data_IF_064539677995
#
_entry.id   IF_064539677995
#
_cell.length_a   1.000
_cell.length_b   1.000
_cell.length_c   1.000
_cell.angle_alpha   90.00
_cell.angle_beta   90.00
_cell.angle_gamma   90.00
#
_symmetry.space_group_name_H-M   'P 1'
#
loop_
_entity.id
_entity.type
_entity.pdbx_description
1 polymer ?
#
# COMPACT_ATOMS: atom_id res chain seq x y z
N UNK A 1 10.51 4.24 22.17
CA UNK A 1 11.98 3.51 23.00
C UNK A 1 11.66 1.61 23.24
N UNK A 2 13.09 1.53 22.75
CA UNK A 2 13.07 0.02 22.90
C UNK A 2 13.50 -0.32 23.54
N UNK A 3 13.81 -1.17 24.68
CA UNK A 3 14.03 -2.11 25.53
C UNK A 3 14.73 -3.38 25.51
N UNK A 4 15.86 -3.83 25.61
CA UNK A 4 16.72 -4.87 25.52
C UNK A 4 16.78 -5.61 26.51
N UNK A 5 16.46 -6.76 26.72
CA UNK A 5 17.12 -7.70 28.30
C UNK A 5 18.11 -7.76 28.69
N UNK A 6 19.14 -7.68 27.38
CA UNK A 6 20.90 -8.28 27.17
C UNK A 6 21.65 -7.64 26.32
N UNK A 7 22.54 -7.29 26.88
CA UNK A 7 23.70 -6.71 26.47
C UNK A 7 24.78 -7.49 25.80
N UNK A 8 24.77 -8.38 25.62
CA UNK A 8 25.43 -9.66 24.61
C UNK A 8 24.85 -9.68 23.62
N UNK A 9 23.34 -9.00 23.14
CA UNK A 9 23.08 -9.42 21.54
C UNK A 9 23.82 -8.69 20.71
N UNK A 10 24.52 -7.01 20.77
CA UNK A 10 25.77 -5.93 20.25
C UNK A 10 26.79 -6.27 20.13
N UNK A 11 27.22 -7.78 20.89
CA UNK A 11 28.83 -8.06 20.72
C UNK A 11 29.05 -8.54 19.96
N UNK A 12 29.81 -8.07 18.74
CA UNK A 12 30.54 -8.94 18.12
C UNK A 12 32.25 -10.12 18.88
N UNK A 13 31.90 -10.80 18.75
CA UNK A 13 32.97 -12.04 19.32
C UNK A 13 34.63 -11.75 17.95
N UNK A 14 35.43 -11.83 19.35
CA UNK A 14 37.27 -11.76 18.70
C UNK A 14 37.50 -13.14 18.29
N UNK A 15 38.25 -14.06 17.42
CA UNK A 15 39.07 -15.25 17.14
C UNK A 15 40.27 -14.73 17.37
N UNK A 16 40.72 -14.82 18.77
CA UNK A 16 41.80 -14.84 19.21
C UNK A 16 42.88 -15.67 18.00
N UNK A 17 42.73 -16.59 17.61
CA UNK A 17 43.84 -17.48 16.60
C UNK A 17 44.17 -16.55 15.20
N UNK A 18 43.48 -15.47 14.90
CA UNK A 18 43.70 -14.92 13.51
C UNK A 18 43.41 -13.25 13.96
N UNK A 19 43.25 -12.83 14.78
CA UNK A 19 42.44 -11.37 15.13
C UNK A 19 41.63 -10.99 14.50
N UNK A 20 40.85 -11.86 14.25
CA UNK A 20 39.48 -11.39 13.52
C UNK A 20 38.46 -11.17 13.91
N UNK A 21 37.78 -10.09 13.35
CA UNK A 21 36.48 -9.86 14.18
C UNK A 21 35.32 -10.84 13.71
N UNK A 22 34.31 -11.67 14.55
CA UNK A 22 33.31 -12.23 13.91
C UNK A 22 32.18 -11.35 13.36
N UNK A 23 31.40 -11.46 12.68
CA UNK A 23 30.20 -10.79 12.43
C UNK A 23 29.22 -11.17 13.44
N UNK A 24 28.36 -9.81 13.70
CA UNK A 24 27.53 -9.58 14.75
C UNK A 24 26.58 -11.10 14.69
N UNK A 25 26.20 -11.88 15.27
CA UNK A 25 25.14 -12.86 15.40
C UNK A 25 25.56 -13.95 14.80
N UNK A 26 26.91 -13.69 14.36
CA UNK A 26 27.52 -15.54 14.06
C UNK A 26 27.89 -15.90 15.16
N UNK A 27 27.39 -17.52 15.80
CA UNK A 27 27.54 -18.23 16.62
C UNK A 27 28.70 -18.71 16.28
N UNK A 28 29.66 -19.40 17.04
CA UNK A 28 31.06 -19.84 16.75
C UNK A 28 30.73 -21.40 16.79
N UNK A 29 29.89 -21.92 17.21
CA UNK A 29 30.87 -23.55 17.61
C UNK A 29 29.41 -24.08 16.71
N UNK A 30 28.20 -23.98 15.74
CA UNK A 30 27.45 -23.58 15.18
C UNK A 30 27.91 -23.19 13.98
N UNK A 31 28.61 -22.02 14.18
CA UNK A 31 28.55 -21.41 12.33
C UNK A 31 27.03 -20.68 11.99
N UNK A 32 26.43 -21.04 12.51
CA UNK A 32 25.10 -19.87 12.17
C UNK A 32 24.92 -18.77 12.20
N UNK A 33 24.23 -18.19 11.19
CA UNK A 33 24.24 -16.86 11.40
C UNK A 33 23.21 -15.68 12.00
N UNK A 34 22.88 -15.38 12.83
CA UNK A 34 21.38 -15.19 13.39
C UNK A 34 21.21 -13.63 12.93
N UNK A 35 20.22 -13.35 13.08
CA UNK A 35 19.36 -11.55 12.62
C UNK A 35 20.30 -10.41 13.36
N UNK A 36 20.93 -10.97 14.37
CA UNK A 36 21.34 -9.71 15.59
C UNK A 36 21.82 -8.52 14.94
N UNK A 37 22.19 -8.60 13.41
CA UNK A 37 22.71 -7.22 13.05
C UNK A 37 21.68 -6.57 12.30
N UNK A 38 21.17 -7.67 11.63
CA UNK A 38 19.48 -6.86 10.93
C UNK A 38 18.51 -6.22 11.93
N UNK A 39 18.57 -6.80 13.12
CA UNK A 39 17.51 -6.70 14.02
C UNK A 39 18.05 -5.11 14.86
N UNK A 40 19.21 -5.19 14.71
CA UNK A 40 19.72 -3.75 15.22
C UNK A 40 19.77 -2.77 14.42
N UNK A 41 20.01 -2.24 12.92
CA UNK A 41 20.04 -1.75 12.06
C UNK A 41 18.28 -1.57 11.97
N UNK A 42 17.53 -2.28 11.76
CA UNK A 42 16.18 -1.83 11.70
C UNK A 42 15.47 -1.36 13.71
N UNK A 43 16.45 -1.52 14.65
CA UNK A 43 16.19 -0.55 15.61
C UNK A 43 16.81 0.51 15.56
N UNK A 44 17.82 0.96 14.88
CA UNK A 44 18.51 2.42 14.67
C UNK A 44 17.74 2.76 14.05
N UNK A 45 17.25 2.39 12.65
CA UNK A 45 16.41 2.51 11.74
C UNK A 45 15.44 3.36 12.49
N UNK A 46 14.53 2.60 12.96
CA UNK A 46 13.13 3.08 13.91
C UNK A 46 13.05 4.29 15.14
N UNK A 47 14.30 4.33 15.56
CA UNK A 47 14.66 5.05 16.66
C UNK A 47 15.29 6.80 15.83
N UNK A 48 15.80 6.95 14.76
CA UNK A 48 16.29 7.22 14.57
C UNK A 48 15.65 7.86 12.99
N UNK A 49 14.36 7.21 12.19
CA UNK A 49 13.98 7.47 11.60
C UNK A 49 12.49 8.52 11.74
N UNK A 50 12.88 9.78 11.11
CA UNK A 50 11.92 11.32 11.41
C UNK A 50 11.17 10.75 10.44
N UNK A 51 11.02 10.14 9.26
CA UNK A 51 10.43 10.29 7.96
C UNK A 51 8.68 9.66 7.42
N UNK A 52 9.05 8.71 8.81
CA UNK A 52 7.57 7.90 8.99
C UNK A 52 7.45 6.59 7.62
N UNK A 53 8.82 6.57 6.69
CA UNK A 53 8.89 5.50 5.81
C UNK A 53 8.86 4.17 6.24
N UNK A 54 9.29 3.81 7.57
CA UNK A 54 8.90 2.72 8.27
C UNK A 54 7.43 1.94 8.20
N UNK A 55 6.49 3.41 8.64
CA UNK A 55 4.95 3.14 8.92
C UNK A 55 4.53 2.69 7.22
N UNK A 56 4.98 3.67 6.53
CA UNK A 56 4.16 3.00 5.16
C UNK A 56 4.09 1.17 4.89
N UNK A 57 5.55 0.92 5.25
CA UNK A 57 5.64 -0.48 4.66
C UNK A 57 4.42 -1.69 5.52
N UNK A 58 4.30 -0.97 6.68
CA UNK A 58 3.66 -1.76 7.58
C UNK A 58 2.23 -1.54 7.49
N UNK A 59 2.04 -0.12 6.66
CA UNK A 59 0.02 -0.59 6.03
C UNK A 59 0.25 -1.28 5.27
N UNK A 60 -0.03 -2.41 5.17
CA UNK A 60 -0.62 -3.90 4.62
C UNK A 60 -1.98 -2.91 4.03
N UNK A 61 -1.89 -1.94 2.63
CA UNK A 61 -2.40 -2.02 1.62
C UNK A 61 -3.36 -3.19 1.17
N UNK A 62 -4.17 -4.34 1.99
CA UNK A 62 -5.42 -5.10 1.19
C UNK A 62 -5.54 -4.57 0.18
N UNK A 63 -5.45 -4.88 -1.10
CA UNK A 63 -5.32 -4.54 -2.36
C UNK A 63 -6.92 -5.77 -2.02
N UNK A 64 -8.04 -5.37 -1.91
CA UNK A 64 -9.57 -5.85 -2.11
C UNK A 64 -9.28 -6.09 -3.55
N UNK A 65 -8.27 -7.15 -4.15
CA UNK A 65 -8.87 -7.00 -5.46
C UNK A 65 -10.20 -6.97 -6.35
N UNK A 66 -10.20 -6.51 -7.26
CA UNK A 66 -11.48 -5.83 -7.61
C UNK A 66 -11.84 -7.35 -8.58
N UNK A 67 -13.35 -7.47 -8.12
CA UNK A 67 -13.12 -8.89 -9.24
C UNK A 67 -13.99 -8.65 -10.34
N UNK A 68 -12.76 -9.06 -11.30
CA UNK A 68 -12.68 -9.27 -12.65
C UNK A 68 -13.36 -9.82 -13.06
N UNK A 69 -14.21 -10.73 -12.64
CA UNK A 69 -15.29 -11.90 -13.39
C UNK A 69 -16.72 -10.85 -13.39
N UNK A 70 -16.87 -9.80 -12.29
CA UNK A 70 -18.41 -9.21 -12.12
C UNK A 70 -18.03 -7.86 -12.88
N UNK A 71 -16.90 -7.56 -13.26
CA UNK A 71 -16.57 -5.95 -13.70
C UNK A 71 -16.69 -6.59 -15.80
N UNK A 72 -16.00 -8.05 -15.97
CA UNK A 72 -16.20 -8.02 -17.22
C UNK A 72 -17.94 -8.07 -17.66
N UNK A 73 -19.21 -8.89 -16.75
CA UNK A 73 -20.53 -9.10 -16.96
C UNK A 73 -21.14 -7.99 -16.97
N UNK A 74 -20.60 -7.05 -15.75
CA UNK A 74 -21.57 -5.22 -16.13
C UNK A 74 -21.15 -4.51 -17.00
N UNK A 75 -20.14 -4.57 -17.58
CA UNK A 75 -18.97 -3.42 -18.54
C UNK A 75 -19.79 -3.02 -19.41
N UNK A 76 -20.77 -3.70 -20.07
CA UNK A 76 -21.92 -3.38 -21.05
C UNK A 76 -22.74 -2.34 -20.35
N UNK A 77 -23.40 -3.01 -19.13
CA UNK A 77 -24.46 -2.39 -18.58
C UNK A 77 -23.97 -0.52 -18.04
N UNK A 78 -22.64 -0.60 -17.50
CA UNK A 78 -22.34 0.89 -17.27
C UNK A 78 -21.72 1.65 -18.45
N UNK A 79 -21.75 1.19 -19.07
CA UNK A 79 -20.49 1.58 -20.85
C UNK A 79 -21.95 2.41 -21.16
N UNK A 80 -23.15 1.82 -21.44
CA UNK A 80 -24.32 2.21 -22.30
C UNK A 80 -25.36 3.25 -21.13
N UNK A 81 -24.97 3.18 -19.62
CA UNK A 81 -25.83 4.12 -18.09
C UNK A 81 -24.92 4.92 -18.50
N UNK A 82 -23.98 5.15 -18.53
CA UNK A 82 -22.65 6.29 -18.68
C UNK A 82 -22.81 6.79 -20.16
N UNK A 83 -22.86 6.31 -21.15
CA UNK A 83 -23.21 6.82 -22.69
C UNK A 83 -24.47 7.69 -23.05
N UNK A 84 -25.25 6.66 -22.68
CA UNK A 84 -26.67 6.92 -23.30
C UNK A 84 -27.37 7.91 -22.50
N UNK A 85 -27.31 7.76 -20.90
CA UNK A 85 -27.72 8.72 -19.70
C UNK A 85 -27.81 9.91 -19.93
N UNK A 86 -26.25 10.50 -20.15
CA UNK A 86 -26.34 12.42 -20.65
C UNK A 86 -27.02 12.68 -22.08
N UNK A 87 -27.15 11.72 -23.11
CA UNK A 87 -27.59 12.39 -24.21
C UNK A 87 -29.43 11.94 -24.38
N UNK A 88 -29.89 11.12 -23.12
CA UNK A 88 -31.20 11.09 -22.95
C UNK A 88 -31.51 12.38 -21.87
N UNK A 89 -31.05 12.79 -21.21
CA UNK A 89 -30.94 13.59 -20.41
C UNK A 89 -31.58 15.14 -21.19
N UNK A 90 -30.27 15.13 -22.16
CA UNK A 90 -30.44 16.31 -23.23
C UNK A 90 -31.71 16.59 -24.06
N UNK A 91 -31.96 15.05 -24.52
CA UNK A 91 -32.71 15.23 -25.63
C UNK A 91 -34.67 15.48 -24.90
N UNK A 92 -34.44 15.07 -23.53
CA UNK A 92 -35.46 15.56 -22.69
C UNK A 92 -35.85 16.31 -22.39
N UNK A 93 -34.59 17.60 -22.16
CA UNK A 93 -34.70 18.97 -21.80
C UNK A 93 -35.35 19.50 -22.98
N UNK A 94 -34.43 19.28 -24.38
CA UNK A 94 -34.77 19.79 -25.66
C UNK A 94 -36.47 19.79 -26.06
N UNK A 95 -37.14 18.22 -25.64
CA UNK A 95 -38.54 17.90 -25.91
C UNK A 95 -39.19 18.68 -25.07
N UNK A 96 -39.25 18.98 -24.01
CA UNK A 96 -39.79 19.58 -22.64
C UNK A 96 -39.77 21.44 -23.13
N UNK A 97 -38.52 21.52 -23.88
CA UNK A 97 -38.74 23.21 -24.10
C UNK A 97 -39.32 23.57 -25.41
N UNK A 98 -39.19 22.70 -26.24
CA UNK A 98 -40.32 22.61 -27.88
C UNK A 98 -41.64 22.09 -27.06
N UNK A 99 -41.83 21.56 -26.60
CA UNK A 99 -43.21 21.22 -26.07
C UNK A 99 -43.84 22.70 -25.63
N UNK A 100 -43.15 23.22 -24.42
CA UNK A 100 -43.44 24.15 -23.66
C UNK A 100 -43.32 25.49 -24.69
N UNK A 101 -42.72 25.81 -25.78
CA UNK A 101 -42.63 26.76 -26.60
C UNK A 101 -44.00 26.78 -27.62
N UNK A 102 -44.11 25.52 -27.98
CA UNK A 102 -45.75 24.97 -28.83
C UNK A 102 -46.70 25.88 -27.79
N UNK A 103 -47.27 25.30 -26.59
CA UNK A 103 -47.91 25.81 -25.86
C UNK A 103 -48.12 27.41 -25.29
N UNK A 104 -47.19 27.50 -25.90
CA UNK A 104 -46.67 29.47 -25.30
C UNK A 104 -46.80 30.13 -26.69
N UNK A 105 -46.85 30.03 -27.50
CA UNK A 105 -46.47 30.54 -28.73
C UNK A 105 -47.48 30.24 -30.05
N UNK A 106 -48.13 29.20 -30.14
CA UNK A 106 -49.24 28.69 -30.70
C UNK A 106 -50.88 29.15 -30.55
N UNK A 107 -51.10 30.51 -29.60
CA UNK A 107 -51.72 30.90 -29.63
C UNK A 107 -51.59 31.90 -30.23
#
# INVERSE_FOLDING_TARGET
MIVIGDGDVIKNGVRKSTNGIIPLGMDRYTGQVFGNKNFLLNCIDYLCDDSGLMAIRSKELKLRLLDKNRIDNDLLFWQVVNTAGPVLIIALFGLFKFYRRRVKYAS
#
